data_IF_596181052928
#
_entry.id   IF_596181052928
#
_cell.length_a   1.000
_cell.length_b   1.000
_cell.length_c   1.000
_cell.angle_alpha   90.00
_cell.angle_beta   90.00
_cell.angle_gamma   90.00
#
_symmetry.space_group_name_H-M   'P 1'
#
loop_
_entity.id
_entity.type
_entity.pdbx_description
1 polymer ?
#
# COMPACT_ATOMS: atom_id res chain seq x y z
N UNK A 1 -15.63 -10.51 -13.18
CA UNK A 1 -14.13 -10.96 -13.57
C UNK A 1 -13.72 -10.97 -12.50
N UNK A 2 -13.82 -9.67 -11.72
CA UNK A 2 -13.19 -9.81 -10.07
C UNK A 2 -14.16 -10.57 -9.47
N UNK A 3 -15.53 -10.98 -9.61
CA UNK A 3 -16.27 -11.92 -8.97
C UNK A 3 -15.41 -13.23 -8.97
N UNK A 4 -14.75 -13.68 -9.47
CA UNK A 4 -14.59 -14.77 -9.78
C UNK A 4 -12.98 -15.19 -8.86
N UNK A 5 -12.79 -14.16 -7.95
CA UNK A 5 -11.74 -13.65 -7.54
C UNK A 5 -12.04 -13.83 -5.86
N UNK A 6 -12.96 -13.38 -5.63
CA UNK A 6 -13.71 -13.60 -4.22
C UNK A 6 -13.21 -14.59 -3.59
N UNK A 7 -13.19 -16.05 -4.12
CA UNK A 7 -12.41 -17.09 -3.20
C UNK A 7 -11.27 -17.04 -3.06
N UNK A 8 -10.26 -16.78 -3.98
CA UNK A 8 -8.94 -16.13 -3.84
C UNK A 8 -8.23 -15.35 -2.57
N UNK A 9 -7.23 -15.77 -1.63
CA UNK A 9 -7.32 -14.34 -0.85
C UNK A 9 -6.13 -13.66 -1.66
N UNK A 10 -6.58 -12.29 -2.38
CA UNK A 10 -6.04 -11.54 -3.14
C UNK A 10 -4.48 -10.90 -2.37
N UNK A 11 -3.68 -11.59 -1.78
CA UNK A 11 -2.53 -11.07 -0.90
C UNK A 11 -1.24 -11.50 -1.91
N UNK A 12 -0.25 -10.46 -1.42
CA UNK A 12 1.08 -11.13 -1.38
C UNK A 12 1.30 -12.11 -1.14
N UNK A 13 0.96 -12.75 -0.01
CA UNK A 13 1.43 -14.18 0.38
C UNK A 13 0.72 -15.00 -0.04
N UNK A 14 -0.42 -15.42 -0.77
CA UNK A 14 -0.67 -16.37 -1.46
C UNK A 14 -0.55 -16.30 -3.04
N UNK A 15 0.30 -14.78 -3.41
CA UNK A 15 0.45 -14.95 -4.78
C UNK A 15 2.32 -15.52 -4.85
N UNK A 16 3.19 -15.16 -3.79
CA UNK A 16 4.60 -15.79 -4.00
C UNK A 16 4.38 -17.56 -3.75
N UNK A 17 3.26 -17.96 -2.67
CA UNK A 17 2.94 -19.48 -2.62
C UNK A 17 2.72 -20.03 -3.35
N UNK A 18 1.43 -19.31 -4.39
CA UNK A 18 0.86 -19.70 -5.69
C UNK A 18 2.80 -19.79 -6.56
N UNK A 19 3.24 -18.99 -6.70
CA UNK A 19 4.42 -19.20 -7.81
C UNK A 19 5.68 -20.31 -7.25
N UNK A 20 5.60 -20.40 -6.11
CA UNK A 20 6.82 -21.25 -5.51
C UNK A 20 5.78 -22.51 -5.73
N UNK A 21 4.83 -22.69 -5.74
CA UNK A 21 4.16 -23.76 -5.88
C UNK A 21 3.89 -24.85 -7.16
N UNK A 22 4.01 -23.34 -8.24
CA UNK A 22 4.30 -23.57 -9.63
C UNK A 22 5.40 -24.12 -10.25
N UNK A 23 6.31 -24.11 -9.05
CA UNK A 23 7.72 -24.69 -9.82
C UNK A 23 9.19 -23.13 -9.69
N UNK A 24 8.71 -22.27 -9.45
CA UNK A 24 9.52 -21.27 -9.56
C UNK A 24 10.44 -21.27 -8.70
N UNK A 25 12.11 -21.16 -8.99
CA UNK A 25 12.82 -21.48 -7.83
C UNK A 25 12.67 -19.95 -6.85
N UNK A 26 12.76 -20.12 -5.29
CA UNK A 26 12.51 -19.00 -4.67
C UNK A 26 13.52 -17.95 -5.01
N UNK A 27 14.82 -18.48 -5.64
CA UNK A 27 16.23 -17.53 -5.48
C UNK A 27 15.99 -16.78 -6.93
N UNK A 28 15.16 -17.04 -7.72
CA UNK A 28 14.80 -15.99 -8.45
C UNK A 28 13.45 -14.98 -8.82
N UNK A 29 12.89 -15.86 -7.72
CA UNK A 29 11.54 -14.63 -7.46
C UNK A 29 12.08 -12.94 -6.41
N UNK A 30 11.35 -12.22 -7.23
CA UNK A 30 11.65 -11.15 -6.28
C UNK A 30 10.16 -10.54 -6.37
N UNK A 31 10.03 -9.77 -5.29
CA UNK A 31 8.17 -9.43 -4.09
C UNK A 31 8.53 -7.91 -4.45
N UNK A 32 6.94 -7.47 -5.37
CA UNK A 32 7.19 -6.06 -5.59
C UNK A 32 6.61 -5.54 -4.30
N UNK A 33 6.94 -4.38 -3.95
CA UNK A 33 6.24 -3.26 -3.00
C UNK A 33 6.04 -1.78 -3.44
N UNK A 34 5.05 -1.20 -3.36
CA UNK A 34 4.66 0.01 -3.81
C UNK A 34 5.22 1.11 -2.79
N UNK A 35 5.65 1.84 -2.93
CA UNK A 35 5.92 3.41 -2.46
C UNK A 35 4.95 4.24 -3.46
N UNK A 36 3.49 3.73 -3.18
CA UNK A 36 2.06 4.41 -3.63
C UNK A 36 1.22 3.69 -3.16
N UNK A 37 -0.20 4.42 -2.66
CA UNK A 37 -1.40 3.78 -2.06
C UNK A 37 -2.49 4.03 -3.14
N UNK A 38 -3.53 3.09 -2.89
CA UNK A 38 -4.78 3.21 -3.81
C UNK A 38 -5.75 3.80 -2.74
N UNK A 39 -6.39 4.89 -3.23
CA UNK A 39 -7.02 6.17 -3.16
C UNK A 39 -8.75 5.50 -3.28
N UNK A 40 -9.82 5.97 -2.28
CA UNK A 40 -11.24 5.84 -2.25
C UNK A 40 -12.09 6.81 -1.63
N UNK A 41 -13.18 7.25 -2.11
CA UNK A 41 -13.86 8.33 -1.45
C UNK A 41 -15.04 7.60 -0.54
N UNK A 42 -14.35 7.45 1.12
CA UNK A 42 -15.89 6.53 1.74
C UNK A 42 -17.30 7.05 1.48
N UNK A 43 -18.24 6.25 1.39
CA UNK A 43 -19.74 7.17 1.08
C UNK A 43 -19.99 7.45 2.37
N UNK A 44 -19.63 6.93 3.59
CA UNK A 44 -19.97 7.93 4.70
C UNK A 44 -18.50 8.46 5.73
N UNK A 45 -17.85 9.20 5.44
CA UNK A 45 -16.79 9.41 6.46
C UNK A 45 -16.48 9.58 7.77
N UNK A 46 -18.23 9.18 8.49
CA UNK A 46 -18.56 9.49 10.08
C UNK A 46 -18.76 7.57 10.25
N UNK A 47 -18.06 6.74 9.07
CA UNK A 47 -19.15 5.61 9.69
C UNK A 47 -17.86 4.64 9.59
N UNK A 48 -17.70 3.43 9.10
CA UNK A 48 -17.20 2.55 8.92
C UNK A 48 -15.76 2.99 8.50
N UNK A 49 -14.62 2.94 8.79
CA UNK A 49 -13.51 3.43 7.67
C UNK A 49 -12.86 2.11 7.72
N UNK A 50 -12.81 0.81 8.30
CA UNK A 50 -12.37 -0.07 8.08
C UNK A 50 -11.74 -1.30 6.66
N UNK A 51 -11.53 -2.07 6.48
CA UNK A 51 -11.34 -3.23 5.14
C UNK A 51 -12.61 -3.04 5.15
N UNK A 52 -12.73 -2.99 3.70
CA UNK A 52 -14.53 -3.57 3.03
C UNK A 52 -15.31 -2.59 3.12
N UNK A 53 -14.94 -0.94 4.11
CA UNK A 53 -15.68 0.13 4.08
C UNK A 53 -16.22 0.23 2.49
N UNK A 54 -17.58 1.07 2.74
CA UNK A 54 -18.32 1.22 1.50
C UNK A 54 -17.80 2.54 1.14
N UNK A 55 -17.43 2.35 -0.09
CA UNK A 55 -17.11 3.63 -1.15
C UNK A 55 -18.29 4.23 -2.43
N UNK A 56 -17.81 5.67 -2.44
CA UNK A 56 -18.22 6.46 -3.50
C UNK A 56 -17.36 6.16 -4.86
N UNK A 57 -16.48 5.95 -5.02
CA UNK A 57 -15.60 6.05 -6.17
C UNK A 57 -14.42 6.05 -5.76
N UNK A 58 -13.27 6.21 -6.81
CA UNK A 58 -12.07 7.18 -6.45
C UNK A 58 -12.03 7.61 -5.50
N UNK A 59 -10.63 7.91 -5.07
CA UNK A 59 -9.88 9.75 -4.45
C UNK A 59 -9.83 10.28 -5.17
N UNK A 60 -9.85 11.83 -4.80
CA UNK A 60 -9.19 12.62 -5.75
C UNK A 60 -8.18 12.02 -6.06
N UNK A 61 -7.36 12.72 -7.41
CA UNK A 61 -6.20 12.78 -7.81
C UNK A 61 -4.83 13.64 -6.61
N UNK A 62 -3.41 12.64 -6.44
CA UNK A 62 -2.49 13.62 -5.62
C UNK A 62 -2.34 14.97 -6.54
N UNK A 63 -1.94 15.78 -6.13
CA UNK A 63 -1.33 16.93 -6.93
C UNK A 63 0.13 16.93 -7.52
N UNK A 64 0.56 15.27 -7.69
CA UNK A 64 1.60 15.40 -8.42
C UNK A 64 1.33 14.16 -9.56
N UNK A 65 0.88 12.92 -8.82
CA UNK A 65 0.46 11.51 -10.08
C UNK A 65 -0.46 12.19 -10.59
N UNK A 66 -1.80 12.94 -9.63
CA UNK A 66 -2.63 13.64 -11.10
C UNK A 66 -3.30 12.49 -11.34
N UNK A 67 -3.59 11.13 -11.03
CA UNK A 67 -4.18 10.53 -11.15
C UNK A 67 -5.21 10.38 -10.04
N UNK A 68 -7.03 10.09 -10.68
CA UNK A 68 -7.97 9.39 -8.82
C UNK A 68 -7.15 7.92 -8.55
N UNK A 69 -7.52 7.91 -7.37
CA UNK A 69 -7.38 6.90 -6.58
C UNK A 69 -5.59 6.34 -6.79
N UNK A 70 -4.71 7.58 -6.99
CA UNK A 70 -3.91 6.54 -7.26
C UNK A 70 -2.69 7.74 -6.57
N UNK A 71 -2.35 7.67 -5.52
CA UNK A 71 -1.32 8.49 -5.02
C UNK A 71 0.43 8.05 -4.37
N UNK A 72 0.85 8.85 -5.15
CA UNK A 72 2.32 8.33 -4.01
C UNK A 72 2.14 8.89 -2.67
N UNK A 73 3.99 7.81 -1.97
CA UNK A 73 4.16 7.85 -0.38
C UNK A 73 4.24 9.05 0.00
N UNK A 74 4.84 10.02 -0.70
CA UNK A 74 4.95 11.35 0.02
C UNK A 74 4.16 12.00 0.06
N UNK A 75 2.68 11.90 -1.46
CA UNK A 75 1.72 12.65 -0.95
C UNK A 75 0.84 12.33 -0.02
N UNK A 76 0.75 10.63 0.33
CA UNK A 76 0.29 10.54 1.65
C UNK A 76 0.84 11.13 2.83
N UNK A 77 1.91 11.32 2.63
CA UNK A 77 2.94 11.76 4.07
C UNK A 77 2.00 13.36 3.97
N UNK A 78 1.50 14.12 2.94
CA UNK A 78 1.22 15.35 3.08
C UNK A 78 -0.28 15.62 3.74
N UNK A 79 -1.32 14.14 3.50
CA UNK A 79 -2.62 13.87 4.14
C UNK A 79 -2.05 13.88 5.73
N UNK A 80 -1.53 13.05 5.91
CA UNK A 80 -0.82 12.91 7.44
C UNK A 80 -0.29 14.40 7.78
N UNK A 81 0.06 15.30 7.31
CA UNK A 81 0.41 15.96 7.88
C UNK A 81 -0.37 17.17 7.81
N UNK A 82 -1.71 17.39 6.90
CA UNK A 82 -2.92 17.90 6.84
C UNK A 82 -4.17 17.11 8.12
N UNK A 83 -3.40 16.50 8.90
CA UNK A 83 -4.53 15.72 9.99
C UNK A 83 -4.79 14.57 9.23
N UNK A 84 -4.53 14.12 8.54
CA UNK A 84 -5.06 12.29 8.27
C UNK A 84 -5.04 11.21 9.28
N UNK A 85 -5.76 10.80 9.73
CA UNK A 85 -5.74 9.77 10.59
C UNK A 85 -5.40 8.17 9.86
N UNK A 86 -3.58 7.89 10.17
CA UNK A 86 -3.49 6.64 9.95
C UNK A 86 -3.66 5.70 11.11
N UNK A 87 -4.53 4.61 10.10
CA UNK A 87 -4.59 3.24 11.06
C UNK A 87 -3.61 2.60 10.63
N UNK A 88 -3.66 0.85 10.99
CA UNK A 88 -2.84 -0.29 10.85
C UNK A 88 -3.66 -1.47 10.59
N UNK A 89 -3.97 -2.07 9.81
CA UNK A 89 -4.46 -3.51 9.23
C UNK A 89 -3.65 -4.31 9.82
N UNK A 90 -4.09 -5.01 11.37
CA UNK A 90 -3.03 -5.98 11.57
C UNK A 90 -3.22 -7.31 11.36
N UNK A 91 -4.44 -7.60 10.53
CA UNK A 91 -4.64 -8.38 9.72
C UNK A 91 -4.32 -8.93 8.50
N UNK A 92 -3.93 -8.03 7.62
CA UNK A 92 -3.32 -7.67 6.54
C UNK A 92 -1.93 -6.90 6.08
N UNK A 93 -1.63 -6.75 7.81
CA UNK A 93 0.24 -6.26 7.26
C UNK A 93 0.29 -4.91 6.85
N UNK A 94 -0.34 -4.09 6.80
CA UNK A 94 -0.60 -3.03 5.94
C UNK A 94 -1.39 -1.36 6.70
N UNK A 95 -0.71 -0.61 6.93
CA UNK A 95 -1.48 0.86 6.65
C UNK A 95 -2.14 1.77 5.86
N UNK A 96 -3.42 2.01 6.46
CA UNK A 96 -4.10 2.79 5.50
C UNK A 96 -4.30 4.26 6.56
N UNK A 97 -4.62 5.68 5.49
CA UNK A 97 -4.78 6.27 6.12
C UNK A 97 -6.20 7.49 5.66
N UNK A 98 -6.88 8.49 6.88
CA UNK A 98 -8.13 8.71 6.54
C UNK A 98 -8.26 9.80 6.45
N UNK A 99 -8.81 10.92 5.65
CA UNK A 99 -8.39 12.39 5.80
C UNK A 99 -9.68 12.73 6.42
N UNK A 100 -9.34 14.09 6.96
CA UNK A 100 -10.76 14.33 7.89
C UNK A 100 -11.94 15.12 6.37
N UNK A 101 -11.90 14.98 5.32
CA UNK A 101 -12.64 15.08 4.02
C UNK A 101 -13.21 13.55 3.82
N UNK A 102 -12.67 12.67 3.81
CA UNK A 102 -13.00 11.50 4.00
C UNK A 102 -12.59 10.52 2.67
N UNK A 103 -11.42 10.88 2.08
CA UNK A 103 -10.46 9.95 1.46
C UNK A 103 -9.78 9.12 2.21
N UNK A 104 -9.69 7.95 1.77
CA UNK A 104 -8.84 6.17 2.00
C UNK A 104 -8.07 6.50 1.25
N UNK A 105 -7.13 5.98 1.96
CA UNK A 105 -6.08 5.69 1.35
C UNK A 105 -5.15 4.28 1.70
N UNK A 106 -4.91 3.20 0.65
CA UNK A 106 -4.47 1.72 1.72
C UNK A 106 -3.01 2.16 0.97
N UNK A 107 -1.62 2.32 1.83
CA UNK A 107 -0.43 2.21 0.85
C UNK A 107 0.61 0.93 1.80
N UNK A 108 1.90 1.35 1.81
CA UNK A 108 2.55 1.03 2.17
C UNK A 108 3.40 1.81 2.97
N UNK A 109 4.01 1.80 4.38
CA UNK A 109 4.92 2.68 4.77
C UNK A 109 6.08 1.70 5.66
N UNK A 110 7.01 2.16 6.36
CA UNK A 110 8.56 1.52 6.82
C UNK A 110 7.77 0.14 7.83
N UNK A 111 6.90 0.16 8.32
CA UNK A 111 6.13 -0.36 9.33
C UNK A 111 5.89 -1.88 8.79
N UNK A 112 4.94 -1.57 7.58
CA UNK A 112 4.52 -2.38 6.35
C UNK A 112 5.48 -3.49 5.51
N UNK A 113 6.57 -2.70 4.98
CA UNK A 113 7.17 -2.53 4.01
C UNK A 113 8.91 -3.48 5.06
N UNK A 114 8.99 -3.75 6.18
CA UNK A 114 10.08 -4.26 7.26
C UNK A 114 9.28 -5.52 7.11
N UNK A 115 7.68 -5.93 7.65
CA UNK A 115 7.01 -7.26 7.56
C UNK A 115 7.35 -8.03 6.40
N UNK A 116 6.84 -6.67 5.16
CA UNK A 116 7.34 -7.52 3.68
C UNK A 116 8.33 -8.03 3.81
N UNK A 117 9.40 -7.71 3.99
CA UNK A 117 10.88 -7.81 3.51
C UNK A 117 11.08 -9.07 4.27
N UNK A 118 10.41 -9.25 6.11
CA UNK A 118 10.50 -10.33 6.54
C UNK A 118 9.67 -11.28 6.25
N UNK A 119 8.75 -11.45 5.80
CA UNK A 119 8.48 -12.42 4.88
C UNK A 119 9.00 -13.05 3.19
N UNK A 120 9.64 -12.19 2.60
CA UNK A 120 10.38 -12.51 1.42
C UNK A 120 11.60 -13.30 2.11
N UNK A 121 12.02 -13.17 3.28
CA UNK A 121 13.45 -13.90 3.31
C UNK A 121 12.72 -14.82 4.14
N UNK A 122 11.45 -15.15 4.94
CA UNK A 122 11.06 -16.18 5.28
C UNK A 122 11.18 -17.12 4.24
N UNK A 123 10.51 -16.75 2.84
CA UNK A 123 10.22 -17.94 1.63
C UNK A 123 11.51 -17.92 0.93
N UNK A 124 12.82 -17.35 1.24
CA UNK A 124 14.34 -17.63 0.72
C UNK A 124 14.15 -16.93 -0.84
N UNK A 125 13.17 -15.96 -0.98
CA UNK A 125 13.10 -14.81 -2.27
C UNK A 125 14.43 -14.16 -2.11
N UNK A 126 14.73 -13.89 -3.35
CA UNK A 126 15.78 -13.53 -4.23
C UNK A 126 16.20 -12.08 -3.58
N UNK A 127 14.69 -11.57 -3.44
CA UNK A 127 14.49 -9.95 -2.97
C UNK A 127 13.19 -9.24 -3.09
N UNK A 128 13.54 -7.74 -3.31
CA UNK A 128 12.36 -7.00 -3.51
C UNK A 128 12.50 -6.20 -4.82
N UNK A 129 11.22 -6.01 -5.46
CA UNK A 129 11.32 -4.65 -6.26
C UNK A 129 10.38 -3.87 -5.79
N UNK A 130 11.27 -2.65 -6.05
CA UNK A 130 10.45 -1.13 -5.95
C UNK A 130 9.84 -0.72 -7.05
N UNK A 131 8.14 -0.35 -6.78
CA UNK A 131 7.64 0.71 -7.67
C UNK A 131 6.97 1.93 -7.09
N UNK A 132 7.73 2.83 -6.94
CA UNK A 132 8.87 3.14 -7.81
C UNK A 132 9.63 4.22 -7.33
N UNK A 133 10.63 4.80 -7.54
CA UNK A 133 11.76 5.81 -6.90
C UNK A 133 11.07 6.71 -6.43
N UNK A 134 10.71 7.34 -7.56
CA UNK A 134 9.76 8.65 -7.98
C UNK A 134 8.74 9.13 -7.16
N UNK A 135 8.09 8.36 -6.15
CA UNK A 135 6.97 8.06 -5.61
C UNK A 135 7.51 8.04 -4.12
N UNK A 136 8.35 7.56 -3.87
CA UNK A 136 8.94 7.70 -2.54
C UNK A 136 9.58 9.01 -2.00
N UNK A 137 9.46 9.26 -0.45
CA UNK A 137 9.77 10.15 -0.18
C UNK A 137 11.68 10.82 -0.20
N UNK A 138 11.85 10.72 -1.60
CA UNK A 138 13.35 10.98 -2.13
C UNK A 138 13.81 11.97 -2.11
N UNK A 139 13.26 13.21 -1.49
CA UNK A 139 14.16 14.38 -0.89
C UNK A 139 14.10 14.15 0.58
N UNK A 140 13.57 13.78 1.05
CA UNK A 140 13.70 13.65 2.53
C UNK A 140 13.03 14.37 3.52
N UNK A 141 11.91 15.18 2.70
CA UNK A 141 10.82 15.76 3.30
C UNK A 141 9.86 15.71 4.58
N UNK A 142 9.59 14.48 4.66
CA UNK A 142 8.78 13.84 5.53
C UNK A 142 9.14 13.27 6.29
N UNK A 143 10.34 13.05 6.23
CA UNK A 143 11.22 11.48 7.14
C UNK A 143 12.68 12.31 7.59
N UNK A 144 12.63 13.57 8.25
CA UNK A 144 13.40 14.26 8.58
C UNK A 144 14.94 13.90 8.06
N UNK A 145 15.00 14.11 6.96
CA UNK A 145 15.71 14.51 5.96
C UNK A 145 16.55 13.34 5.53
N UNK A 146 16.18 11.95 6.22
CA UNK A 146 16.31 11.05 5.30
C UNK A 146 15.71 10.45 3.79
N UNK A 147 16.46 10.33 2.71
CA UNK A 147 15.95 10.13 1.54
C UNK A 147 15.85 8.71 1.39
N UNK A 148 14.72 7.88 0.72
CA UNK A 148 14.20 7.24 0.24
C UNK A 148 13.89 6.02 1.30
N UNK A 149 13.16 6.31 2.82
CA UNK A 149 12.94 5.85 3.90
C UNK A 149 12.58 4.64 3.80
#
# INVERSE_FOLDING_TARGET
KDTELAGYPVSVSWAVDYWLAQGAPPEKLTMGVGTYGRGWKLSNPSGNSGFNAPVAGASQPGRATGEAGYISYYEIMDYVRGGATRAYDQERQCPYVVTPAGEWIGYDDAESVKAKVSFARSKGLRGMMVWALDLDDFAGEYSGGVKYP
#
